data_IF_625244816838
#
_entry.id   IF_625244816838
#
_cell.length_a   1.000
_cell.length_b   1.000
_cell.length_c   1.000
_cell.angle_alpha   90.00
_cell.angle_beta   90.00
_cell.angle_gamma   90.00
#
_symmetry.space_group_name_H-M   'P 1'
#
loop_
_entity.id
_entity.type
_entity.pdbx_description
1 polymer ?
#
# COMPACT_ATOMS: atom_id res chain seq x y z
N UNK A 1 58.19 40.53 32.71
CA UNK A 1 58.66 39.03 33.44
C UNK A 1 57.79 39.16 34.52
N UNK A 2 56.66 37.85 34.31
CA UNK A 2 56.28 36.72 35.03
C UNK A 2 55.74 36.77 35.96
N UNK A 3 54.77 36.51 36.91
CA UNK A 3 53.77 35.47 36.81
C UNK A 3 52.18 35.51 37.43
N UNK A 4 51.08 35.11 37.15
CA UNK A 4 50.19 34.47 38.47
C UNK A 4 50.00 33.28 37.75
N UNK A 5 49.86 32.64 39.19
CA UNK A 5 49.18 30.65 39.26
C UNK A 5 47.99 31.39 40.27
N UNK A 6 46.34 30.27 39.37
CA UNK A 6 46.09 29.09 40.39
C UNK A 6 44.38 29.75 39.61
N UNK A 7 43.76 28.52 38.72
CA UNK A 7 43.66 27.63 38.81
C UNK A 7 42.28 27.28 38.93
N UNK A 8 41.41 26.88 38.52
CA UNK A 8 39.75 26.85 38.07
C UNK A 8 39.26 26.18 37.48
N UNK A 9 39.66 24.68 37.35
CA UNK A 9 38.47 23.54 36.60
C UNK A 9 38.01 23.65 34.88
N UNK A 10 38.04 23.17 34.72
CA UNK A 10 37.41 22.40 33.19
C UNK A 10 35.99 22.21 32.98
N UNK A 11 35.05 22.44 32.26
CA UNK A 11 34.42 21.99 31.42
C UNK A 11 34.03 21.95 30.22
N UNK A 12 34.61 20.76 29.20
CA UNK A 12 33.83 21.36 27.60
C UNK A 12 32.72 20.87 27.40
N UNK A 13 32.63 21.89 26.66
CA UNK A 13 31.08 22.58 25.70
C UNK A 13 31.34 21.58 24.20
N UNK A 14 30.32 21.17 23.54
CA UNK A 14 30.24 20.93 23.10
C UNK A 14 30.18 19.20 22.55
N UNK A 15 29.34 18.64 21.75
CA UNK A 15 28.95 17.43 20.78
C UNK A 15 28.28 17.61 19.82
N UNK A 16 28.30 16.88 19.00
CA UNK A 16 28.49 17.27 17.12
C UNK A 16 26.52 17.61 17.12
N UNK A 17 26.24 18.00 16.08
CA UNK A 17 25.24 17.81 15.46
C UNK A 17 25.22 16.35 14.08
N UNK A 18 24.61 15.75 14.66
CA UNK A 18 24.08 14.39 13.37
C UNK A 18 24.05 15.68 12.33
N UNK A 19 24.61 13.79 11.40
CA UNK A 19 24.08 14.66 9.96
C UNK A 19 23.04 13.85 9.65
N UNK A 20 22.20 14.25 9.33
CA UNK A 20 21.07 14.07 8.33
C UNK A 20 21.23 13.72 6.85
N UNK A 21 21.68 12.62 6.42
CA UNK A 21 22.07 12.22 5.05
C UNK A 21 21.05 12.62 4.54
N UNK A 22 20.43 13.19 3.58
CA UNK A 22 19.77 12.81 2.30
C UNK A 22 20.10 12.04 0.80
N UNK A 23 19.40 11.24 0.91
CA UNK A 23 19.39 10.58 0.01
C UNK A 23 18.97 10.91 -1.38
N UNK A 24 19.62 10.70 -2.07
CA UNK A 24 19.50 11.19 -4.06
C UNK A 24 18.88 9.87 -4.49
N UNK A 25 17.80 9.92 -5.05
CA UNK A 25 17.50 8.79 -6.14
C UNK A 25 18.28 8.19 -6.89
N UNK A 26 19.02 6.75 -6.28
CA UNK A 26 19.60 5.98 -7.42
C UNK A 26 18.70 5.59 -8.47
N UNK A 27 19.12 5.64 -9.68
CA UNK A 27 18.49 5.46 -10.99
C UNK A 27 18.83 3.71 -10.78
N UNK A 28 17.94 2.78 -10.67
CA UNK A 28 18.31 0.93 -11.01
C UNK A 28 18.84 0.76 -11.87
N UNK A 29 19.69 0.19 -11.98
CA UNK A 29 20.67 -0.64 -13.20
C UNK A 29 19.99 -1.64 -13.14
N UNK A 30 20.17 -2.39 -14.66
CA UNK A 30 19.18 -3.56 -14.79
C UNK A 30 20.09 -4.62 -14.34
N UNK A 31 19.16 -5.34 -13.03
CA UNK A 31 19.86 -6.88 -12.62
C UNK A 31 20.27 -6.32 -11.06
N UNK A 32 20.25 -5.30 -10.36
CA UNK A 32 20.18 -4.57 -8.85
C UNK A 32 19.53 -5.16 -8.32
N UNK A 33 19.07 -5.73 -7.23
CA UNK A 33 18.32 -6.07 -6.35
C UNK A 33 17.38 -4.49 -5.38
N UNK A 34 16.07 -4.39 -5.66
CA UNK A 34 15.74 -3.09 -4.80
C UNK A 34 16.06 -3.68 -3.28
N UNK A 35 16.25 -2.44 -2.72
CA UNK A 35 16.30 -2.66 -1.51
C UNK A 35 15.56 -1.25 -0.78
N UNK A 36 14.72 -1.44 0.37
CA UNK A 36 14.18 -0.45 0.98
C UNK A 36 14.94 0.74 1.65
N UNK A 37 14.95 2.09 1.74
CA UNK A 37 15.91 3.02 2.19
C UNK A 37 15.59 2.62 3.92
N UNK A 38 16.93 3.42 4.43
CA UNK A 38 17.12 3.38 6.02
C UNK A 38 16.18 4.45 6.24
N UNK A 39 15.69 4.28 7.69
CA UNK A 39 15.05 5.40 8.54
C UNK A 39 15.94 5.81 9.32
N UNK A 40 15.58 7.58 9.35
CA UNK A 40 14.36 8.15 8.35
C UNK A 40 15.22 8.36 7.41
N UNK A 41 13.96 8.28 6.16
CA UNK A 41 14.16 8.62 4.97
C UNK A 41 13.20 10.03 4.41
N UNK A 42 14.19 11.11 4.29
CA UNK A 42 13.62 12.46 3.88
C UNK A 42 14.38 12.88 2.01
N UNK A 43 12.80 13.11 1.58
CA UNK A 43 13.72 13.86 0.02
C UNK A 43 14.12 15.33 -0.12
N UNK A 44 15.51 15.83 -0.28
CA UNK A 44 15.88 16.79 -0.76
C UNK A 44 15.61 18.18 -0.49
N UNK A 45 15.64 18.95 0.08
CA UNK A 45 14.91 20.14 0.63
C UNK A 45 14.55 21.20 -0.66
N UNK A 46 15.46 20.63 -1.56
CA UNK A 46 15.48 21.66 -3.08
C UNK A 46 14.25 20.79 -3.80
N UNK A 47 14.03 19.64 -3.67
CA UNK A 47 12.71 18.91 -4.33
C UNK A 47 11.65 18.64 -3.54
N UNK A 48 11.68 19.50 -2.57
CA UNK A 48 10.22 19.53 -1.16
C UNK A 48 8.98 20.75 -2.29
N UNK A 49 7.97 19.78 -2.98
CA UNK A 49 6.96 21.45 -2.90
C UNK A 49 6.75 22.28 -2.24
N UNK A 50 6.90 22.27 -0.82
CA UNK A 50 7.35 23.34 0.69
C UNK A 50 7.87 22.80 1.63
N UNK A 51 8.15 23.22 2.94
CA UNK A 51 8.75 22.78 3.96
C UNK A 51 8.44 21.91 4.59
N UNK A 52 8.88 20.15 5.38
CA UNK A 52 8.36 19.83 5.48
C UNK A 52 7.74 19.70 7.05
N UNK A 53 6.46 19.51 7.24
CA UNK A 53 5.96 19.89 8.47
C UNK A 53 6.51 19.27 9.72
N UNK A 54 6.83 20.03 10.93
CA UNK A 54 7.44 19.12 12.18
C UNK A 54 6.58 18.03 12.94
N UNK A 55 6.54 17.18 13.42
CA UNK A 55 5.56 16.40 14.06
C UNK A 55 4.77 17.18 15.11
N UNK A 56 5.29 18.31 15.68
CA UNK A 56 3.86 19.56 16.89
C UNK A 56 3.40 19.68 15.85
N UNK A 57 3.52 20.31 14.70
CA UNK A 57 2.90 20.73 13.27
C UNK A 57 1.66 19.69 12.85
N UNK A 58 1.95 18.85 12.82
CA UNK A 58 1.45 17.65 12.03
C UNK A 58 0.38 17.44 13.19
N UNK A 59 1.06 16.99 14.32
CA UNK A 59 -0.25 16.77 15.59
C UNK A 59 -1.11 17.86 15.69
N UNK A 60 -0.47 18.96 15.88
CA UNK A 60 -1.56 19.88 16.12
C UNK A 60 -2.94 20.60 14.62
N UNK A 61 -2.84 19.89 13.84
CA UNK A 61 -3.41 20.11 12.73
C UNK A 61 -4.79 19.42 12.87
N UNK A 62 -5.58 20.27 12.57
CA UNK A 62 -7.44 20.05 12.85
C UNK A 62 -7.46 19.41 11.54
N UNK A 63 -7.32 19.53 10.50
CA UNK A 63 -7.22 19.10 9.14
C UNK A 63 -7.28 17.50 9.04
N UNK A 64 -8.53 16.96 9.73
CA UNK A 64 -8.50 15.01 9.57
C UNK A 64 -8.85 14.32 8.25
N UNK A 65 -8.48 14.07 7.64
CA UNK A 65 -8.86 13.57 6.31
C UNK A 65 -9.82 11.82 6.50
N UNK A 66 -8.79 11.42 7.50
CA UNK A 66 -9.47 9.83 8.06
C UNK A 66 -8.78 9.94 9.49
N UNK A 67 -9.77 9.31 10.54
CA UNK A 67 -9.15 8.32 11.43
C UNK A 67 -9.77 7.16 12.32
N UNK A 68 -8.62 6.50 12.57
CA UNK A 68 -8.79 4.98 12.69
C UNK A 68 -8.63 4.76 14.60
N UNK A 69 -8.57 3.69 14.95
CA UNK A 69 -7.73 3.76 16.46
C UNK A 69 -6.38 3.77 16.79
N UNK A 70 -5.35 3.11 15.70
CA UNK A 70 -4.32 3.44 15.31
C UNK A 70 -3.54 3.85 14.44
N UNK A 71 -4.77 4.56 13.37
CA UNK A 71 -3.77 5.51 12.39
C UNK A 71 -4.39 6.80 12.26
N UNK A 72 -3.83 7.95 12.19
CA UNK A 72 -4.68 9.27 11.85
C UNK A 72 -4.21 9.67 10.16
N UNK A 73 -4.82 10.26 9.45
CA UNK A 73 -4.58 10.76 8.04
C UNK A 73 -5.32 12.39 8.09
N UNK A 74 -4.25 13.29 8.12
CA UNK A 74 -4.24 14.87 8.07
C UNK A 74 -4.15 15.28 6.90
N UNK A 75 -4.19 16.33 6.21
CA UNK A 75 -3.66 17.60 5.15
C UNK A 75 -2.79 18.43 6.17
N UNK A 76 -2.15 18.58 5.36
CA UNK A 76 -0.99 19.63 5.51
C UNK A 76 -0.49 20.81 4.68
N UNK A 77 -1.39 22.10 4.84
CA UNK A 77 -1.52 22.85 3.94
C UNK A 77 -2.00 22.16 2.85
N UNK A 78 -1.78 22.51 1.11
CA UNK A 78 -1.91 22.29 -0.17
C UNK A 78 -1.12 21.26 -0.53
N UNK A 79 0.12 20.48 0.53
CA UNK A 79 1.34 20.04 -0.54
C UNK A 79 1.44 18.58 0.13
N UNK A 80 0.63 18.66 1.41
CA UNK A 80 1.37 17.34 2.26
C UNK A 80 0.18 16.40 2.73
N UNK A 81 -0.15 15.16 2.62
CA UNK A 81 -1.28 14.31 3.81
C UNK A 81 0.23 13.53 4.01
N UNK A 82 -0.02 13.70 5.50
CA UNK A 82 0.43 12.73 6.71
C UNK A 82 -0.09 11.75 7.20
N UNK A 83 0.17 10.64 7.39
CA UNK A 83 -0.98 8.88 8.13
C UNK A 83 0.05 8.75 8.71
N UNK A 84 -0.10 8.60 10.25
CA UNK A 84 0.90 8.65 11.42
C UNK A 84 0.17 8.35 12.77
N UNK A 85 0.81 6.67 13.21
CA UNK A 85 0.09 6.20 14.52
C UNK A 85 0.63 4.51 14.22
N UNK A 86 0.57 4.44 15.41
CA UNK A 86 0.63 2.99 15.89
C UNK A 86 0.56 1.59 14.68
N UNK A 87 -0.87 2.00 14.39
CA UNK A 87 -0.67 1.18 13.28
C UNK A 87 0.07 1.23 11.71
N UNK A 88 0.25 2.51 11.26
CA UNK A 88 0.93 2.91 10.44
C UNK A 88 2.06 2.14 9.56
N UNK A 89 2.16 1.65 8.76
CA UNK A 89 2.94 0.70 8.35
C UNK A 89 4.80 1.25 7.44
N UNK A 90 5.49 1.26 7.49
CA UNK A 90 6.46 1.90 6.77
C UNK A 90 6.56 1.27 5.82
N UNK A 91 6.11 0.07 5.32
CA UNK A 91 5.73 -0.55 4.25
C UNK A 91 5.20 0.27 2.95
N UNK A 92 3.99 1.06 3.24
CA UNK A 92 3.11 2.19 2.65
C UNK A 92 4.33 2.76 1.85
N UNK A 93 4.95 3.13 2.67
CA UNK A 93 5.92 4.28 1.93
C UNK A 93 7.56 3.58 1.12
N UNK A 94 7.92 2.33 1.97
CA UNK A 94 9.04 1.26 0.51
C UNK A 94 7.87 0.96 -0.63
N UNK A 95 6.68 1.07 -0.83
CA UNK A 95 6.03 0.57 -1.47
C UNK A 95 5.59 2.08 -2.77
N UNK A 96 5.68 2.97 -2.73
CA UNK A 96 5.73 4.11 -3.23
C UNK A 96 6.66 4.02 -3.81
N UNK A 97 8.21 4.56 -3.22
CA UNK A 97 9.39 4.28 -3.55
C UNK A 97 9.64 3.31 -4.44
N UNK A 98 8.94 2.07 -4.31
CA UNK A 98 9.66 1.55 -6.05
C UNK A 98 9.25 1.41 -6.61
N UNK A 99 7.57 1.75 -6.70
CA UNK A 99 6.84 2.01 -7.63
C UNK A 99 6.99 2.87 -8.51
N UNK A 100 7.47 4.27 -7.49
CA UNK A 100 8.29 5.45 -8.16
C UNK A 100 9.62 5.30 -9.57
N UNK A 101 10.32 3.96 -8.94
CA UNK A 101 11.64 3.98 -9.38
C UNK A 101 11.35 2.97 -10.82
N UNK A 102 10.74 2.33 -10.34
CA UNK A 102 10.30 1.08 -11.88
C UNK A 102 8.99 1.84 -12.88
N UNK A 103 8.13 2.30 -12.12
CA UNK A 103 7.34 2.80 -13.69
C UNK A 103 6.44 4.45 -12.90
N UNK A 104 7.45 5.56 -13.79
CA UNK A 104 6.97 6.58 -13.31
C UNK A 104 5.61 7.52 -13.90
N UNK A 105 5.23 6.67 -14.66
CA UNK A 105 3.65 7.16 -15.15
C UNK A 105 2.46 6.43 -14.55
N UNK A 106 2.35 5.94 -13.45
CA UNK A 106 1.45 5.38 -12.70
C UNK A 106 0.89 6.82 -12.03
N UNK A 107 -0.06 6.68 -11.57
CA UNK A 107 -0.77 7.82 -11.07
C UNK A 107 -0.81 7.80 -9.33
N UNK A 108 -0.03 7.75 -8.46
CA UNK A 108 0.43 7.46 -7.60
C UNK A 108 1.09 8.79 -6.49
N UNK A 109 0.68 8.54 -5.42
CA UNK A 109 1.38 10.02 -4.28
C UNK A 109 3.05 9.82 -4.21
N UNK A 110 3.57 11.13 -4.37
CA UNK A 110 5.02 11.22 -4.39
C UNK A 110 5.15 11.15 -2.84
N UNK A 111 5.95 10.09 -2.46
CA UNK A 111 6.81 10.33 -1.16
C UNK A 111 7.62 10.83 -0.62
N UNK A 112 7.36 11.81 0.58
CA UNK A 112 8.55 13.08 0.99
C UNK A 112 8.96 12.61 2.39
N UNK A 113 8.58 12.20 2.68
CA UNK A 113 9.37 11.98 4.13
C UNK A 113 8.66 11.03 5.02
N UNK A 114 9.64 9.52 5.53
CA UNK A 114 9.11 8.51 6.11
C UNK A 114 10.25 8.44 7.43
N UNK A 115 9.69 8.32 8.78
CA UNK A 115 10.49 7.96 9.96
C UNK A 115 9.62 7.81 10.92
N UNK A 116 10.30 7.39 12.50
CA UNK A 116 9.89 7.09 13.30
C UNK A 116 9.91 8.22 14.50
N UNK A 117 8.94 8.36 15.28
CA UNK A 117 8.89 9.66 16.53
C UNK A 117 8.36 9.31 17.31
N UNK A 118 8.38 8.77 18.82
CA UNK A 118 7.62 8.35 19.91
C UNK A 118 7.05 7.21 19.44
N UNK A 119 7.36 6.37 19.01
CA UNK A 119 6.65 5.00 18.60
C UNK A 119 5.66 5.07 17.53
N UNK A 120 5.17 6.31 17.26
CA UNK A 120 4.67 6.38 15.84
C UNK A 120 5.39 6.67 14.20
N UNK A 121 4.83 5.77 13.62
CA UNK A 121 5.62 5.59 12.11
C UNK A 121 4.69 7.20 11.53
N UNK A 122 5.19 8.01 10.76
CA UNK A 122 5.35 9.51 10.17
C UNK A 122 5.26 8.99 8.75
N UNK A 123 4.34 9.02 7.34
CA UNK A 123 4.91 8.93 5.92
C UNK A 123 4.12 10.45 5.41
N UNK A 124 4.75 10.83 5.06
CA UNK A 124 4.36 12.59 4.63
C UNK A 124 4.48 11.81 3.19
N UNK A 125 3.30 12.30 2.90
CA UNK A 125 3.24 12.35 1.00
C UNK A 125 2.03 13.03 0.09
N UNK A 126 2.46 12.87 -1.09
CA UNK A 126 1.62 14.35 -1.88
C UNK A 126 0.43 14.58 -1.27
N UNK A 127 -0.04 15.39 -1.58
CA UNK A 127 -1.85 15.94 -1.17
C UNK A 127 -2.10 16.55 -2.52
N UNK A 128 -3.29 15.18 -3.17
CA UNK A 128 -3.37 15.16 -3.93
C UNK A 128 -5.06 15.84 -4.35
N UNK A 129 -4.95 17.16 -4.45
CA UNK A 129 -6.28 18.11 -4.43
C UNK A 129 -7.63 17.56 -5.47
N UNK A 130 -8.35 16.47 -5.26
CA UNK A 130 -9.17 15.76 -5.20
C UNK A 130 -10.20 14.83 -4.12
N UNK A 131 -11.26 14.67 -4.95
CA UNK A 131 -12.67 13.78 -4.37
C UNK A 131 -12.23 12.13 -4.68
N UNK A 132 -13.00 11.63 -3.55
CA UNK A 132 -12.79 10.14 -3.49
C UNK A 132 -13.51 9.65 -4.48
N UNK A 133 -13.05 8.71 -5.65
CA UNK A 133 -14.04 7.86 -6.20
C UNK A 133 -15.03 7.75 -6.01
N UNK A 134 -15.51 7.17 -4.82
CA UNK A 134 -16.42 6.64 -4.09
C UNK A 134 -17.42 8.04 -3.27
N UNK A 135 -17.24 9.16 -3.60
CA UNK A 135 -17.73 10.60 -3.57
C UNK A 135 -18.13 10.63 -4.19
N UNK A 136 -18.01 10.91 -5.76
CA UNK A 136 -18.08 11.17 -7.01
C UNK A 136 -19.20 9.94 -7.67
N UNK A 137 -18.79 8.98 -7.18
CA UNK A 137 -19.37 7.84 -8.36
C UNK A 137 -21.16 8.37 -8.38
N UNK A 138 -21.54 8.45 -7.73
CA UNK A 138 -23.44 8.45 -7.68
C UNK A 138 -23.75 9.98 -8.57
N UNK A 139 -22.93 10.97 -8.71
CA UNK A 139 -22.92 11.98 -9.83
C UNK A 139 -22.37 11.99 -10.95
N UNK A 140 -21.30 10.74 -11.37
CA UNK A 140 -20.99 10.42 -12.90
C UNK A 140 -22.48 10.04 -13.62
N UNK A 141 -21.74 10.43 -14.69
CA UNK A 141 -22.17 10.16 -15.80
C UNK A 141 -21.95 8.98 -16.15
N UNK A 142 -23.02 8.08 -17.10
CA UNK A 142 -22.11 7.07 -17.58
C UNK A 142 -20.96 6.72 -18.23
N UNK A 143 -20.93 8.25 -19.50
CA UNK A 143 -19.75 8.62 -19.92
C UNK A 143 -18.65 8.51 -19.31
N UNK A 144 -18.49 9.24 -18.06
CA UNK A 144 -17.54 9.56 -17.35
C UNK A 144 -16.82 8.27 -16.73
N UNK A 145 -17.75 7.21 -15.97
CA UNK A 145 -17.92 6.20 -15.33
C UNK A 145 -16.95 5.40 -16.13
N UNK A 146 -16.97 5.20 -17.75
CA UNK A 146 -16.94 4.42 -18.44
C UNK A 146 -15.32 5.23 -19.21
N UNK A 147 -15.29 6.49 -19.04
CA UNK A 147 -13.63 7.11 -18.93
C UNK A 147 -13.25 6.52 -18.03
N UNK A 148 -13.29 6.68 -17.00
CA UNK A 148 -12.38 6.22 -15.53
C UNK A 148 -11.91 5.09 -15.73
N UNK A 149 -12.87 3.82 -15.68
CA UNK A 149 -12.84 2.25 -15.92
C UNK A 149 -11.72 2.10 -17.20
N UNK A 150 -11.95 2.90 -18.39
CA UNK A 150 -10.60 2.78 -19.18
C UNK A 150 -9.58 3.19 -18.56
N UNK A 151 -9.00 4.39 -17.96
CA UNK A 151 -8.20 4.68 -17.21
C UNK A 151 -7.44 3.68 -16.31
N UNK A 152 -8.72 3.64 -15.40
CA UNK A 152 -8.26 2.00 -14.39
C UNK A 152 -7.84 1.07 -15.16
N UNK A 153 -7.82 0.43 -15.90
CA UNK A 153 -7.52 -0.40 -17.12
C UNK A 153 -6.23 -0.25 -17.10
N UNK A 154 -5.36 1.08 -17.94
CA UNK A 154 -4.30 0.98 -18.27
C UNK A 154 -3.40 1.54 -16.90
N UNK A 155 -3.66 1.87 -15.78
CA UNK A 155 -3.05 1.46 -14.46
C UNK A 155 -2.84 0.27 -14.22
N UNK A 156 -4.06 -0.72 -14.37
CA UNK A 156 -3.72 -2.37 -13.50
C UNK A 156 -2.78 -2.99 -14.98
N UNK A 157 -2.79 -2.44 -15.90
CA UNK A 157 -2.18 -2.98 -16.97
C UNK A 157 -0.64 -2.63 -16.88
N UNK A 158 -0.68 -1.88 -16.65
CA UNK A 158 0.94 -1.15 -15.75
C UNK A 158 1.43 -2.11 -15.02
N UNK A 159 0.78 -2.08 -13.86
CA UNK A 159 1.62 -2.15 -12.68
C UNK A 159 1.60 -3.93 -13.15
N UNK A 160 0.15 -4.26 -13.40
CA UNK A 160 0.66 -6.04 -13.82
C UNK A 160 1.88 -6.63 -15.12
N UNK A 161 2.33 -5.54 -15.93
CA UNK A 161 3.66 -5.22 -16.35
C UNK A 161 4.71 -5.37 -15.45
N UNK A 162 4.85 -5.09 -14.61
CA UNK A 162 5.78 -5.08 -13.53
C UNK A 162 6.45 -6.42 -13.46
N UNK A 163 7.64 -6.55 -13.63
CA UNK A 163 8.30 -7.87 -12.69
C UNK A 163 8.23 -8.90 -11.57
N UNK A 164 7.81 -9.63 -10.76
CA UNK A 164 8.58 -9.61 -9.74
C UNK A 164 9.60 -9.99 -9.59
N UNK A 165 10.51 -10.51 -8.73
CA UNK A 165 12.27 -10.47 -8.57
C UNK A 165 12.71 -11.72 -9.07
N UNK A 166 11.63 -12.85 -9.11
CA UNK A 166 12.05 -13.67 -9.55
C UNK A 166 10.39 -14.22 -9.87
N UNK A 167 10.69 -15.13 -11.21
CA UNK A 167 9.03 -16.04 -12.10
C UNK A 167 8.21 -16.33 -11.05
N UNK A 168 8.21 -17.14 -9.57
CA UNK A 168 7.25 -17.40 -9.18
C UNK A 168 7.65 -17.34 -8.30
N UNK A 169 7.75 -15.74 -7.77
CA UNK A 169 7.82 -15.18 -6.20
C UNK A 169 6.49 -14.47 -5.61
N UNK A 170 5.86 -14.85 -4.45
CA UNK A 170 4.85 -14.26 -3.70
C UNK A 170 5.17 -13.75 -2.80
N UNK A 171 5.24 -12.46 -2.27
CA UNK A 171 5.82 -11.87 -1.05
C UNK A 171 5.71 -10.36 -1.46
N UNK A 172 5.94 -9.78 0.20
CA UNK A 172 5.74 -7.91 -0.44
C UNK A 172 7.28 -7.20 -1.16
N UNK A 173 6.89 -5.99 -1.93
CA UNK A 173 8.24 -5.81 -2.56
C UNK A 173 9.16 -5.56 -1.81
N UNK A 174 9.48 -5.54 -1.03
CA UNK A 174 10.58 -5.77 -0.15
C UNK A 174 11.23 -7.38 0.17
N UNK A 175 10.55 -8.20 -0.54
CA UNK A 175 10.72 -9.80 -0.52
C UNK A 175 10.26 -10.31 0.70
N UNK A 176 9.86 -9.58 1.51
CA UNK A 176 9.14 -10.22 2.76
C UNK A 176 7.35 -11.02 2.83
N UNK A 177 7.14 -11.23 4.16
CA UNK A 177 5.93 -11.84 4.02
C UNK A 177 4.75 -11.38 3.19
N UNK A 178 3.90 -11.98 2.64
CA UNK A 178 2.73 -11.52 1.79
C UNK A 178 1.84 -10.22 2.98
N UNK A 179 2.03 -9.24 2.61
CA UNK A 179 0.81 -8.46 2.66
C UNK A 179 -0.23 -8.09 3.08
N UNK A 180 -1.02 -8.87 3.30
CA UNK A 180 -1.97 -9.30 3.59
C UNK A 180 -3.07 -10.10 4.58
N UNK A 181 -4.03 -9.64 5.10
CA UNK A 181 -4.52 -9.91 6.81
C UNK A 181 -5.03 -11.63 6.80
N UNK A 182 -5.32 -12.14 5.49
CA UNK A 182 -5.55 -13.61 5.32
C UNK A 182 -3.75 -14.45 5.19
N UNK A 183 -3.03 -14.00 5.92
CA UNK A 183 -1.82 -14.47 6.03
C UNK A 183 -0.89 -13.64 7.45
N UNK A 184 -2.23 -13.38 8.04
CA UNK A 184 -1.38 -12.60 9.74
C UNK A 184 -1.07 -14.17 10.61
N UNK A 185 -0.19 -13.76 11.26
CA UNK A 185 0.16 -15.35 11.97
C UNK A 185 -0.09 -14.18 13.46
N UNK A 186 0.19 -14.85 14.59
CA UNK A 186 0.24 -14.07 16.20
C UNK A 186 1.51 -13.98 16.33
N UNK A 187 2.44 -15.42 15.76
CA UNK A 187 3.71 -15.27 15.80
C UNK A 187 4.45 -15.41 14.22
N UNK A 188 5.82 -14.91 14.43
CA UNK A 188 6.23 -14.79 12.60
C UNK A 188 6.07 -16.53 12.52
N UNK A 189 5.61 -16.44 11.17
CA UNK A 189 5.51 -17.58 10.77
C UNK A 189 5.43 -18.22 9.07
N UNK A 190 6.92 -18.08 8.56
CA UNK A 190 7.03 -18.61 6.98
C UNK A 190 6.13 -19.38 6.55
N UNK A 191 5.93 -20.28 7.32
CA UNK A 191 4.49 -21.39 6.70
C UNK A 191 3.41 -20.69 6.36
N UNK A 192 2.99 -19.91 7.27
CA UNK A 192 1.56 -19.14 6.95
C UNK A 192 2.20 -18.01 6.14
N UNK A 193 2.70 -17.20 6.37
CA UNK A 193 2.67 -15.41 5.71
C UNK A 193 3.93 -15.80 4.60
N UNK A 194 4.75 -16.72 4.97
CA UNK A 194 5.76 -16.64 3.22
C UNK A 194 7.24 -15.50 3.83
N UNK A 195 8.01 -15.14 2.51
CA UNK A 195 7.61 -15.21 1.44
C UNK A 195 7.62 -16.46 0.26
N UNK A 196 6.91 -17.04 -0.67
CA UNK A 196 6.62 -17.91 -1.45
C UNK A 196 7.11 -18.37 -2.74
N UNK A 197 7.41 -18.87 -3.00
CA UNK A 197 8.05 -19.83 -4.52
C UNK A 197 7.18 -20.17 -5.48
N UNK A 198 6.15 -20.89 -4.78
CA UNK A 198 4.92 -21.65 -5.67
C UNK A 198 4.00 -21.16 -4.75
N UNK A 199 2.81 -20.93 -6.19
CA UNK A 199 1.24 -20.92 -5.86
C UNK A 199 0.96 -22.19 -4.64
N UNK A 200 1.52 -23.23 -4.60
CA UNK A 200 1.01 -24.62 -3.93
C UNK A 200 1.37 -24.00 -2.71
N UNK A 201 2.37 -23.73 -2.09
CA UNK A 201 2.71 -22.81 -0.80
C UNK A 201 2.04 -22.15 -0.16
N UNK A 202 1.93 -20.49 -1.16
CA UNK A 202 0.86 -19.55 -1.32
C UNK A 202 -0.62 -20.23 -0.78
N UNK A 203 -1.18 -21.14 -1.45
CA UNK A 203 -2.59 -21.56 -0.94
C UNK A 203 -2.14 -22.39 0.15
N UNK A 204 -1.06 -23.12 0.64
CA UNK A 204 -0.76 -23.79 1.60
C UNK A 204 -0.77 -22.85 3.36
N UNK A 205 -0.37 -21.64 2.69
CA UNK A 205 -0.55 -20.64 3.50
C UNK A 205 -1.64 -19.97 4.28
N UNK A 206 -2.58 -20.33 3.31
CA UNK A 206 -3.73 -19.96 3.74
C UNK A 206 -4.71 -20.70 4.70
N UNK A 207 -4.32 -22.00 4.04
CA UNK A 207 -4.98 -22.77 4.51
C UNK A 207 -4.28 -23.32 6.54
N UNK A 208 -2.87 -23.28 6.25
CA UNK A 208 -2.57 -22.88 7.65
C UNK A 208 -2.82 -21.97 8.60
N UNK A 209 -3.20 -21.02 8.21
CA UNK A 209 -3.62 -19.87 9.14
C UNK A 209 -5.22 -19.77 9.12
N UNK A 210 -6.06 -20.67 8.64
CA UNK A 210 -7.49 -21.28 9.18
C UNK A 210 -6.98 -22.32 10.20
N UNK A 211 -6.07 -23.21 10.26
CA UNK A 211 -6.42 -24.11 11.10
C UNK A 211 -5.58 -23.54 12.55
N UNK A 212 -4.71 -22.39 12.21
CA UNK A 212 -4.47 -21.95 13.11
C UNK A 212 -6.14 -20.93 14.17
N UNK A 213 -6.39 -20.31 13.32
CA UNK A 213 -7.93 -19.94 13.83
C UNK A 213 -8.99 -21.29 13.87
N UNK A 214 -9.12 -22.16 13.53
CA UNK A 214 -9.86 -23.17 13.86
C UNK A 214 -9.46 -23.70 15.63
N UNK A 215 -7.80 -23.93 15.65
CA UNK A 215 -7.36 -24.38 16.86
C UNK A 215 -7.61 -23.28 17.77
N UNK A 216 -7.35 -22.19 18.04
CA UNK A 216 -7.59 -21.17 18.88
C UNK A 216 -9.08 -21.02 19.45
N UNK A 217 -9.98 -21.26 18.03
CA UNK A 217 -11.34 -21.02 18.84
C UNK A 217 -12.15 -22.33 18.66
N UNK A 218 -11.68 -23.30 19.05
CA UNK A 218 -11.86 -24.51 19.45
C UNK A 218 -12.85 -25.43 18.25
N UNK A 219 -12.67 -25.08 17.13
CA UNK A 219 -13.42 -25.80 16.08
C UNK A 219 -12.55 -27.37 15.63
N UNK A 220 -13.33 -28.04 15.15
CA UNK A 220 -12.91 -29.13 14.36
C UNK A 220 -12.32 -28.73 13.01
N UNK A 221 -10.95 -29.61 12.98
CA UNK A 221 -10.46 -29.46 11.30
C UNK A 221 -10.98 -29.85 10.27
N UNK A 222 -11.98 -30.83 9.99
CA UNK A 222 -13.45 -31.04 9.25
C UNK A 222 -12.87 -30.24 7.41
N UNK A 223 -13.00 -29.14 8.04
CA UNK A 223 -13.28 -28.19 6.91
C UNK A 223 -12.14 -27.70 6.10
N UNK A 224 -11.14 -27.11 6.99
CA UNK A 224 -9.26 -27.05 7.32
C UNK A 224 -8.74 -28.69 6.00
N UNK A 225 -9.35 -29.50 6.88
CA UNK A 225 -8.60 -30.57 6.05
C UNK A 225 -9.03 -31.21 4.59
N UNK A 226 -9.79 -30.59 4.68
CA UNK A 226 -10.94 -30.89 2.90
C UNK A 226 -10.10 -29.54 2.45
N UNK A 227 -10.09 -28.21 2.57
CA UNK A 227 -9.13 -27.65 1.82
C UNK A 227 -7.92 -27.90 1.45
N UNK A 228 -7.16 -28.21 2.86
CA UNK A 228 -5.67 -28.62 2.89
C UNK A 228 -5.38 -29.50 1.68
N UNK A 229 -6.50 -30.66 1.38
CA UNK A 229 -6.11 -31.63 0.00
C UNK A 229 -6.73 -31.40 -1.20
N UNK A 230 -8.02 -29.91 -1.33
CA UNK A 230 -8.62 -30.10 -2.54
C UNK A 230 -8.58 -28.68 -3.31
N UNK A 231 -8.14 -27.75 -2.43
CA UNK A 231 -8.19 -26.35 -2.73
C UNK A 231 -7.27 -26.06 -3.37
N UNK A 232 -5.92 -26.65 -3.78
CA UNK A 232 -5.37 -25.98 -5.14
C UNK A 232 -5.40 -26.69 -6.34
N UNK A 233 -6.37 -27.45 -6.21
CA UNK A 233 -6.90 -28.04 -7.54
C UNK A 233 -7.71 -27.20 -8.03
N UNK A 234 -8.25 -26.15 -7.51
CA UNK A 234 -9.61 -25.22 -7.73
C UNK A 234 -8.70 -23.98 -8.61
N UNK A 235 -7.09 -23.61 -8.63
CA UNK A 235 -6.65 -22.31 -8.88
C UNK A 235 -5.80 -23.23 -10.36
N UNK A 236 -6.19 -21.86 -11.18
CA UNK A 236 -4.98 -22.25 -12.79
C UNK A 236 -3.72 -21.52 -11.48
N UNK A 237 -2.84 -22.48 -11.91
CA UNK A 237 -1.20 -22.18 -12.27
C UNK A 237 -1.02 -20.93 -12.83
N UNK A 238 -0.43 -19.73 -12.11
CA UNK A 238 -0.69 -18.24 -12.25
C UNK A 238 1.20 -17.70 -12.37
N UNK A 239 1.56 -16.57 -13.15
CA UNK A 239 2.77 -16.15 -12.86
C UNK A 239 2.28 -15.11 -11.57
N UNK A 240 3.11 -15.14 -10.72
CA UNK A 240 2.37 -13.58 -9.95
C UNK A 240 2.45 -12.31 -10.32
N UNK A 241 1.86 -11.26 -9.83
CA UNK A 241 1.36 -10.02 -10.87
C UNK A 241 1.59 -8.81 -9.05
N UNK A 242 1.94 -7.90 -9.56
CA UNK A 242 2.23 -6.78 -8.80
C UNK A 242 0.32 -6.39 -8.57
N UNK A 243 0.03 -6.56 -7.36
CA UNK A 243 -1.37 -5.97 -6.72
C UNK A 243 -1.53 -4.60 -5.96
N UNK A 244 -2.18 -4.24 -6.27
CA UNK A 244 -2.72 -3.44 -5.02
C UNK A 244 -2.79 -3.59 -3.56
N UNK A 245 -4.29 -4.77 -3.80
CA UNK A 245 -4.38 -5.19 -2.41
C UNK A 245 -5.95 -4.49 -1.74
N UNK A 246 -6.04 -3.64 -2.25
CA UNK A 246 -7.17 -2.97 -1.65
C UNK A 246 -7.59 -1.50 -2.84
N UNK A 247 -8.31 -1.99 -4.29
CA UNK A 247 -8.19 -1.17 -5.22
C UNK A 247 -9.79 -0.92 -5.05
N UNK A 248 -10.36 -0.36 -3.84
CA UNK A 248 -11.46 0.31 -3.35
C UNK A 248 -12.02 1.43 -3.76
N UNK A 249 -12.89 2.44 -4.16
CA UNK A 249 -13.37 3.49 -4.92
C UNK A 249 -13.26 4.78 -3.88
N UNK A 250 -13.22 4.07 -2.32
CA UNK A 250 -12.11 5.19 -1.69
C UNK A 250 -10.52 5.83 -2.08
N UNK A 251 -9.99 4.30 -2.25
CA UNK A 251 -8.44 4.56 -2.84
C UNK A 251 -8.47 4.64 -3.85
N UNK A 252 -9.01 5.50 -4.58
CA UNK A 252 -8.94 6.17 -6.34
C UNK A 252 -9.41 7.65 -6.03
N UNK A 253 -8.52 8.43 -5.85
CA UNK A 253 -8.98 9.96 -5.92
C UNK A 253 -9.09 10.21 -7.89
N UNK A 254 -9.64 11.25 -7.49
CA UNK A 254 -10.22 11.99 -9.03
C UNK A 254 -10.14 13.72 -8.53
N UNK A 255 -10.09 14.13 -9.91
CA UNK A 255 -9.32 15.40 -10.03
C UNK A 255 -10.12 15.68 -11.23
N UNK A 256 -11.57 16.53 -11.11
CA UNK A 256 -11.72 17.34 -12.58
C UNK A 256 -11.06 17.98 -13.12
N UNK A 257 -10.20 17.96 -14.47
CA UNK A 257 -10.07 19.26 -15.25
C UNK A 257 -9.96 19.70 -16.09
N UNK A 258 -11.49 19.50 -16.31
CA UNK A 258 -12.26 20.35 -17.26
C UNK A 258 -13.56 21.04 -16.92
N UNK A 259 -13.57 22.03 -16.87
CA UNK A 259 -14.84 22.87 -16.32
C UNK A 259 -16.38 22.20 -17.05
N UNK A 260 -17.44 21.88 -16.37
CA UNK A 260 -18.67 21.56 -17.02
C UNK A 260 -18.82 23.41 -18.32
N UNK A 261 -19.03 23.10 -19.35
CA UNK A 261 -19.33 23.95 -20.17
C UNK A 261 -18.08 24.05 -21.20
N UNK A 262 -17.05 24.31 -20.93
CA UNK A 262 -16.30 24.37 -21.36
C UNK A 262 -16.21 23.83 -23.58
N UNK A 263 -16.73 22.93 -23.71
CA UNK A 263 -16.84 22.13 -24.90
C UNK A 263 -15.91 21.05 -24.66
N UNK A 264 -14.43 20.69 -23.96
CA UNK A 264 -13.97 19.60 -24.19
C UNK A 264 -14.67 18.85 -23.02
N UNK A 265 -14.80 17.56 -23.37
CA UNK A 265 -15.49 16.42 -22.54
C UNK A 265 -14.75 16.28 -21.06
N UNK A 266 -15.50 15.34 -20.04
CA UNK A 266 -14.87 15.38 -19.09
C UNK A 266 -13.39 14.75 -19.07
N UNK A 267 -12.68 16.00 -18.67
CA UNK A 267 -11.20 15.55 -18.47
C UNK A 267 -10.98 14.85 -16.69
N UNK A 268 -10.47 13.92 -16.48
CA UNK A 268 -9.89 13.36 -15.40
C UNK A 268 -8.49 12.85 -14.74
N UNK A 269 -8.25 13.61 -13.63
CA UNK A 269 -6.83 12.88 -13.40
C UNK A 269 -7.01 12.02 -12.25
N UNK A 270 -6.67 10.61 -11.87
CA UNK A 270 -6.76 9.60 -11.23
C UNK A 270 -5.75 9.50 -10.01
N UNK A 271 -5.71 9.53 -8.83
CA UNK A 271 -4.44 9.17 -8.19
C UNK A 271 -4.68 8.09 -7.70
N UNK A 272 -3.87 6.68 -7.53
CA UNK A 272 -4.41 5.40 -6.61
C UNK A 272 -3.50 5.46 -5.11
N UNK A 273 -4.38 5.33 -4.50
CA UNK A 273 -3.73 5.83 -2.88
C UNK A 273 -3.48 4.08 -2.01
N UNK A 274 -3.03 4.39 -0.51
CA UNK A 274 -3.60 3.22 0.04
C UNK A 274 -2.59 1.94 -0.09
N UNK A 275 -1.27 1.82 -0.53
CA UNK A 275 -0.25 1.14 -1.47
C UNK A 275 0.31 0.22 -0.29
N UNK A 276 -0.31 -0.07 1.39
CA UNK A 276 0.29 -0.69 2.03
C UNK A 276 0.03 -2.04 2.31
N UNK A 277 -0.98 -3.10 1.46
CA UNK A 277 -1.05 -4.31 1.19
C UNK A 277 -0.57 -4.31 -0.51
N UNK A 278 0.35 -3.58 -0.89
CA UNK A 278 0.70 -4.09 -2.17
C UNK A 278 2.17 -5.05 -2.17
N UNK A 279 1.90 -5.83 -3.12
CA UNK A 279 3.03 -7.51 -3.23
C UNK A 279 2.35 -8.13 -4.51
N UNK A 280 3.64 -8.94 -4.24
CA UNK A 280 3.60 -10.59 -5.93
C UNK A 280 2.36 -11.36 -5.24
N UNK A 281 1.56 -11.34 -5.79
CA UNK A 281 0.17 -11.94 -5.36
C UNK A 281 -0.13 -12.73 -6.58
N UNK A 282 -0.71 -14.14 -6.66
CA UNK A 282 -1.57 -15.30 -7.73
C UNK A 282 -2.22 -13.89 -8.46
N UNK A 283 -2.13 -13.90 -9.76
CA UNK A 283 -3.26 -13.07 -11.07
C UNK A 283 -4.75 -12.42 -10.39
N UNK A 284 -5.20 -13.69 -10.28
CA UNK A 284 -6.74 -13.19 -9.50
C UNK A 284 -7.00 -12.87 -8.34
N UNK A 285 -5.77 -12.02 -7.83
CA UNK A 285 -6.14 -11.53 -6.38
C UNK A 285 -6.94 -10.49 -6.17
N UNK A 286 -6.26 -9.55 -6.70
CA UNK A 286 -6.83 -8.17 -7.15
C UNK A 286 -8.19 -8.63 -7.36
N UNK A 287 -8.59 -9.15 -8.11
CA UNK A 287 -10.46 -9.30 -8.58
C UNK A 287 -11.16 -9.80 -7.07
N UNK A 288 -10.14 -10.99 -6.64
CA UNK A 288 -10.65 -11.72 -5.51
C UNK A 288 -11.20 -10.44 -3.95
N UNK A 289 -9.97 -9.98 -4.14
CA UNK A 289 -10.12 -9.17 -2.82
C UNK A 289 -10.78 -7.91 -3.43
N UNK A 290 -10.96 -7.01 -4.33
CA UNK A 290 -12.12 -6.07 -5.38
C UNK A 290 -13.27 -6.88 -4.57
N UNK A 291 -13.81 -8.04 -5.25
CA UNK A 291 -14.93 -8.75 -5.12
C UNK A 291 -15.34 -8.80 -3.77
N UNK A 292 -14.66 -9.14 -2.71
CA UNK A 292 -14.93 -9.29 -1.36
C UNK A 292 -15.18 -7.63 -0.64
N UNK A 293 -14.56 -7.07 -1.59
CA UNK A 293 -15.66 -4.75 -1.00
C UNK A 293 -16.92 -4.75 -1.40
N UNK A 294 -17.10 -5.61 -2.52
CA UNK A 294 -18.30 -4.85 -3.36
C UNK A 294 -19.79 -5.40 -2.54
N UNK A 295 -20.37 -4.30 -2.42
CA UNK A 295 -21.73 -3.96 -1.65
C UNK A 295 -22.97 -4.45 -2.51
N UNK A 296 -22.76 -4.74 -3.79
CA UNK A 296 -23.95 -4.77 -5.21
C UNK A 296 -24.87 -3.77 -5.13
N UNK A 297 -24.95 -2.35 -4.13
CA UNK A 297 -25.88 -1.40 -3.95
C UNK A 297 -25.94 -0.52 -5.26
N UNK A 298 -25.27 -0.33 -6.12
CA UNK A 298 -24.79 0.75 -7.23
C UNK A 298 -24.02 -0.06 -8.31
N UNK A 299 -23.99 0.79 -9.85
CA UNK A 299 -23.38 0.40 -10.98
C UNK A 299 -22.09 0.11 -10.63
N UNK A 300 -21.27 0.54 -9.37
CA UNK A 300 -19.87 0.41 -9.89
C UNK A 300 -19.60 -1.33 -10.18
N UNK A 301 -20.21 -1.98 -9.10
CA UNK A 301 -20.22 -3.79 -9.00
C UNK A 301 -19.84 -4.22 -10.20
N UNK A 302 -20.82 -3.82 -11.22
CA UNK A 302 -20.80 -4.48 -12.55
C UNK A 302 -19.67 -3.63 -13.47
N UNK A 303 -18.97 -2.87 -13.01
CA UNK A 303 -18.25 -2.12 -13.69
C UNK A 303 -16.33 -2.77 -12.98
N UNK A 304 -16.68 -3.50 -12.54
CA UNK A 304 -15.09 -4.33 -11.93
C UNK A 304 -14.49 -4.82 -13.18
N UNK A 305 -15.09 -5.10 -13.56
CA UNK A 305 -14.85 -6.35 -14.77
C UNK A 305 -14.19 -5.41 -16.24
N UNK A 306 -14.42 -4.01 -16.38
CA UNK A 306 -13.98 -3.19 -17.11
C UNK A 306 -12.72 -2.44 -17.23
N UNK A 307 -12.15 -3.09 -15.96
CA UNK A 307 -10.68 -3.13 -15.74
C UNK A 307 -9.81 -4.10 -14.56
N UNK A 308 -10.56 -4.61 -14.17
CA UNK A 308 -9.87 -6.15 -13.78
C UNK A 308 -10.62 -7.92 -14.59
N UNK A 309 -9.76 -8.29 -14.44
CA UNK A 309 -9.89 -9.49 -15.24
C UNK A 309 -10.94 -10.43 -14.42
N UNK A 310 -12.23 -10.95 -14.96
CA UNK A 310 -13.10 -11.74 -13.89
C UNK A 310 -12.23 -13.18 -13.92
N UNK A 311 -12.16 -13.64 -11.89
CA UNK A 311 -11.44 -14.98 -12.09
C UNK A 311 -12.95 -15.57 -10.76
N UNK A 312 -13.84 -15.98 -11.60
CA UNK A 312 -14.98 -16.72 -10.95
C UNK A 312 -15.24 -17.66 -9.81
N UNK A 313 -14.19 -18.87 -10.35
CA UNK A 313 -13.80 -20.08 -9.87
C UNK A 313 -12.92 -19.94 -8.69
N UNK A 314 -11.65 -19.11 -9.08
CA UNK A 314 -10.84 -19.02 -7.86
C UNK A 314 -11.39 -17.89 -7.13
N UNK A 315 -12.26 -16.96 -7.04
CA UNK A 315 -12.78 -15.97 -6.13
C UNK A 315 -13.93 -16.64 -5.39
N UNK A 316 -14.72 -17.69 -6.34
CA UNK A 316 -15.29 -18.57 -5.27
C UNK A 316 -14.67 -19.50 -4.12
N UNK A 317 -13.84 -19.86 -4.43
CA UNK A 317 -13.18 -20.90 -3.76
C UNK A 317 -12.64 -20.19 -2.72
N UNK A 318 -12.12 -18.65 -2.79
CA UNK A 318 -11.18 -17.38 -1.81
C UNK A 318 -12.36 -17.30 -0.85
N UNK A 319 -13.18 -16.86 -1.31
CA UNK A 319 -14.60 -16.48 -0.78
C UNK A 319 -14.72 -17.31 0.34
N UNK A 320 -14.87 -18.43 0.06
CA UNK A 320 -15.30 -19.97 1.24
C UNK A 320 -14.30 -19.60 2.73
N UNK A 321 -12.72 -19.11 2.17
CA UNK A 321 -12.05 -19.15 3.08
C UNK A 321 -12.40 -17.74 3.58
N UNK A 322 -11.69 -16.73 3.28
CA UNK A 322 -12.60 -15.46 4.03
C UNK A 322 -13.74 -15.46 4.13
N UNK A 323 -14.94 -16.09 4.46
CA UNK A 323 -16.07 -16.15 4.64
C UNK A 323 -15.75 -16.93 6.12
N UNK A 324 -15.11 -18.39 6.84
CA UNK A 324 -14.64 -19.08 7.31
C UNK A 324 -13.49 -17.88 8.68
N UNK A 325 -12.81 -17.13 7.86
CA UNK A 325 -12.07 -16.45 8.63
C UNK A 325 -12.77 -15.36 9.70
N UNK A 326 -13.90 -15.12 9.35
CA UNK A 326 -14.32 -13.40 9.77
C UNK A 326 -16.05 -13.61 9.83
N UNK A 327 -16.52 -14.58 9.37
CA UNK A 327 -17.97 -14.92 9.69
C UNK A 327 -18.40 -16.13 10.20
#
# INVERSE_FOLDING_TARGET
MTTLLNSGACIPVGQDRSSTGFQSHETNSPGKMWTPPKLPYYVAPDQLPAPLPTTQEIRASSTILHQRSTQTVKAIGMHFVVKYGPGTKIREGNNLIFLHQHSSSLPIPRLWAMYEEDGDVFIIMEHFEGDTLQDIWPSLQASDKSAITKELRGIMDQLRALKPPEPSFYGSLERGPIPYFLFNSMESNPSINGPFVNEYDFIQGLVRNLRTIDELNHRHSYKTDFYEQNLASCFRLGRPTLTHGDIQRKNIMIQRTCRQGDGCGPAFRLMIIDWEDSGWYPAYWEFFVTFTSLRWDDDWSSRIQDFLVPWPAETAALNMIYHDLFF
#
